data_IF_337259973801
#
_entry.id   IF_337259973801
#
_cell.length_a   1.000
_cell.length_b   1.000
_cell.length_c   1.000
_cell.angle_alpha   90.00
_cell.angle_beta   90.00
_cell.angle_gamma   90.00
#
_symmetry.space_group_name_H-M   'P 1'
#
loop_
_entity.id
_entity.type
_entity.pdbx_description
1 polymer ?
#
# COMPACT_ATOMS: atom_id res chain seq x y z
N UNK A 1 -33.46 -24.42 21.85
CA UNK A 1 -33.93 -24.11 20.42
C UNK A 1 -34.33 -22.38 20.59
N UNK A 2 -33.64 -21.69 19.54
CA UNK A 2 -34.42 -20.47 19.42
C UNK A 2 -32.71 -19.42 19.52
N UNK A 3 -32.05 -19.08 19.57
CA UNK A 3 -31.77 -18.15 18.06
C UNK A 3 -33.06 -16.96 17.94
N UNK A 4 -32.32 -15.55 18.45
CA UNK A 4 -32.25 -14.89 17.57
C UNK A 4 -32.28 -13.24 18.52
N UNK A 5 -30.33 -12.84 18.47
CA UNK A 5 -30.30 -11.27 18.43
C UNK A 5 -28.95 -11.30 17.56
N UNK A 6 -28.73 -11.32 16.44
CA UNK A 6 -27.72 -10.86 15.66
C UNK A 6 -27.85 -9.42 15.56
N UNK A 7 -27.71 -8.43 16.30
CA UNK A 7 -27.81 -7.47 15.81
C UNK A 7 -26.93 -6.51 14.90
N UNK A 8 -27.74 -6.07 14.09
CA UNK A 8 -27.83 -4.69 12.89
C UNK A 8 -26.48 -5.22 12.21
N UNK A 9 -26.58 -6.20 10.82
CA UNK A 9 -26.08 -6.06 9.89
C UNK A 9 -27.29 -5.55 8.52
N UNK A 10 -27.19 -4.02 8.25
CA UNK A 10 -27.53 -3.25 7.28
C UNK A 10 -26.16 -3.53 6.59
N UNK A 11 -26.74 -4.36 5.03
CA UNK A 11 -25.77 -4.44 4.35
C UNK A 11 -25.55 -3.92 3.17
N UNK A 12 -24.74 -2.96 3.21
CA UNK A 12 -24.02 -1.58 2.53
C UNK A 12 -23.25 -2.59 1.60
N UNK A 13 -23.92 -2.19 -0.01
CA UNK A 13 -23.22 -2.73 -0.98
C UNK A 13 -21.81 -2.31 -1.55
N UNK A 14 -21.83 -0.71 -0.75
CA UNK A 14 -20.49 -0.20 -1.11
C UNK A 14 -19.29 -0.65 -0.16
N UNK A 15 -19.34 -2.21 0.72
CA UNK A 15 -18.34 -2.78 1.21
C UNK A 15 -17.50 -3.83 0.47
N UNK A 16 -17.95 -4.58 -1.19
CA UNK A 16 -17.88 -5.47 -1.99
C UNK A 16 -16.75 -4.73 -2.45
N UNK A 17 -16.18 -3.28 -3.08
CA UNK A 17 -14.96 -2.89 -3.75
C UNK A 17 -13.86 -2.35 -2.97
N UNK A 18 -13.39 -3.70 -1.96
CA UNK A 18 -12.22 -3.69 -1.33
C UNK A 18 -11.35 -3.90 -3.11
N UNK A 19 -10.70 -2.63 -3.58
CA UNK A 19 -9.88 -2.87 -5.01
C UNK A 19 -9.34 -4.25 -5.32
N UNK A 20 -9.30 -4.60 -6.53
CA UNK A 20 -9.10 -5.60 -7.33
C UNK A 20 -7.56 -5.73 -7.18
N UNK A 21 -6.40 -4.40 -6.77
CA UNK A 21 -5.60 -4.37 -6.71
C UNK A 21 -5.17 -4.48 -5.07
N UNK A 22 -6.28 -4.87 -3.68
CA UNK A 22 -5.87 -4.76 -2.46
C UNK A 22 -5.17 -5.84 -2.06
N UNK A 23 -4.11 -6.04 -1.39
CA UNK A 23 -3.24 -7.08 -0.70
C UNK A 23 -1.99 -6.93 -0.46
N UNK A 24 -0.94 -7.87 -0.30
CA UNK A 24 0.28 -8.12 -0.40
C UNK A 24 1.28 -7.84 -1.40
N UNK A 25 1.96 -7.03 -1.66
CA UNK A 25 3.45 -6.59 -2.21
C UNK A 25 4.74 -7.55 -2.08
N UNK A 26 4.71 -8.36 -2.38
CA UNK A 26 6.29 -8.39 -2.30
C UNK A 26 6.96 -9.66 -3.36
N UNK A 27 8.57 -9.50 -3.00
CA UNK A 27 9.18 -9.57 -4.23
C UNK A 27 9.06 -11.39 -4.82
N UNK A 28 8.85 -12.15 -4.18
CA UNK A 28 8.59 -13.63 -4.14
C UNK A 28 7.07 -13.60 -4.36
N UNK A 29 6.15 -12.70 -4.18
CA UNK A 29 4.78 -12.85 -3.90
C UNK A 29 3.82 -13.10 -5.23
N UNK A 30 2.55 -13.38 -5.22
CA UNK A 30 1.45 -12.93 -6.46
C UNK A 30 1.98 -11.74 -6.84
N UNK A 31 1.37 -10.83 -6.03
CA UNK A 31 2.10 -9.52 -6.39
C UNK A 31 3.33 -9.01 -6.50
N UNK A 32 3.56 -8.54 -7.39
CA UNK A 32 4.97 -8.31 -7.23
C UNK A 32 5.34 -6.93 -6.61
N UNK A 33 6.22 -7.02 -6.02
CA UNK A 33 6.84 -5.39 -5.18
C UNK A 33 8.23 -5.69 -5.87
N UNK A 34 8.66 -3.76 -5.96
CA UNK A 34 10.03 -3.48 -6.85
C UNK A 34 10.44 -2.65 -5.94
N UNK A 35 11.33 -2.43 -5.31
CA UNK A 35 12.03 -0.89 -4.53
C UNK A 35 13.14 -0.65 -4.78
N UNK A 36 13.10 0.36 -4.88
CA UNK A 36 14.48 1.43 -5.26
C UNK A 36 15.07 2.12 -3.96
N UNK A 37 16.07 2.69 -3.83
CA UNK A 37 16.26 3.37 -2.69
C UNK A 37 17.37 4.81 -3.68
N UNK A 38 17.11 5.93 -3.15
CA UNK A 38 17.53 7.11 -4.54
C UNK A 38 17.71 6.28 -6.07
N UNK A 39 17.06 5.88 -6.60
CA UNK A 39 16.97 5.24 -7.66
C UNK A 39 17.95 4.24 -8.02
N UNK A 40 18.22 3.13 -6.92
CA UNK A 40 18.86 2.13 -7.22
C UNK A 40 18.37 1.13 -6.63
N UNK A 41 18.50 -0.10 -7.17
CA UNK A 41 17.29 -1.12 -6.84
C UNK A 41 17.83 -2.15 -5.72
N UNK A 42 16.94 -2.43 -4.86
CA UNK A 42 17.35 -3.20 -3.39
C UNK A 42 17.09 -4.27 -3.58
N UNK A 43 17.57 -5.47 -3.29
CA UNK A 43 16.89 -6.82 -3.39
C UNK A 43 16.53 -7.47 -1.99
N UNK A 44 16.99 -6.88 -0.83
CA UNK A 44 16.73 -7.36 0.63
C UNK A 44 16.00 -6.28 1.13
N UNK A 45 14.35 -6.65 0.47
CA UNK A 45 13.14 -6.06 1.29
C UNK A 45 12.04 -6.51 1.77
N UNK A 46 11.17 -5.95 2.50
CA UNK A 46 10.03 -7.10 3.66
C UNK A 46 8.83 -6.50 2.09
N UNK A 47 7.39 -6.32 2.71
CA UNK A 47 6.38 -6.39 2.06
C UNK A 47 5.76 -5.00 2.10
N UNK A 48 4.97 -4.49 1.31
CA UNK A 48 4.22 -4.11 1.28
C UNK A 48 2.33 -4.15 1.34
N UNK A 49 1.68 -4.07 2.26
CA UNK A 49 0.55 -3.84 2.29
C UNK A 49 -0.34 -3.12 1.87
N UNK A 50 -0.92 -3.16 0.89
CA UNK A 50 -1.96 -2.18 0.26
C UNK A 50 -3.26 -2.40 0.30
N UNK A 51 -4.49 -1.12 0.21
CA UNK A 51 -5.42 -1.38 0.54
C UNK A 51 -5.91 -0.11 0.10
N UNK A 52 -6.70 -0.60 -0.78
CA UNK A 52 -7.82 0.81 -1.50
C UNK A 52 -9.21 0.69 -1.89
N UNK A 53 -10.60 1.33 -1.19
CA UNK A 53 -11.58 1.54 -1.65
C UNK A 53 -11.58 2.35 -2.98
N UNK A 54 -12.27 2.21 -3.89
CA UNK A 54 -12.35 3.02 -5.44
C UNK A 54 -10.75 3.06 -6.36
N UNK A 55 -10.05 2.82 -5.59
CA UNK A 55 -8.38 3.41 -6.33
C UNK A 55 -7.89 4.69 -6.44
N UNK A 56 -8.70 5.71 -5.54
CA UNK A 56 -8.97 7.06 -5.13
C UNK A 56 -8.39 7.20 -4.15
N UNK A 57 -7.83 6.52 -2.95
CA UNK A 57 -7.17 6.65 -1.92
C UNK A 57 -6.87 5.02 -1.00
N UNK A 58 -5.97 5.42 -0.52
CA UNK A 58 -5.30 3.94 -0.36
C UNK A 58 -4.70 3.64 1.52
N UNK A 59 -4.40 2.98 2.11
CA UNK A 59 -3.56 2.74 2.96
C UNK A 59 -2.28 1.95 2.60
N UNK A 60 -1.34 1.74 3.51
CA UNK A 60 -0.26 1.36 2.87
C UNK A 60 0.50 0.75 4.53
N UNK A 61 1.03 0.14 4.51
CA UNK A 61 1.97 -0.71 5.97
C UNK A 61 3.13 -1.51 5.07
N UNK A 62 4.09 -0.59 5.03
CA UNK A 62 5.82 -1.17 4.76
C UNK A 62 6.24 -1.65 6.04
N UNK A 63 6.39 -2.87 5.88
CA UNK A 63 7.39 -3.99 6.47
C UNK A 63 8.75 -3.88 6.12
N UNK A 64 10.00 -3.80 7.00
CA UNK A 64 10.92 -3.69 6.16
C UNK A 64 11.35 -3.34 5.02
N UNK A 65 10.88 -2.38 4.64
CA UNK A 65 11.43 -1.20 3.44
C UNK A 65 12.04 0.20 4.09
N UNK A 66 11.33 0.73 5.26
CA UNK A 66 12.10 1.65 4.97
C UNK A 66 13.19 1.54 6.10
N UNK A 67 14.39 2.61 5.52
CA UNK A 67 15.30 2.23 6.30
C UNK A 67 15.07 2.52 7.85
N UNK A 68 15.60 1.35 9.04
CA UNK A 68 15.21 2.14 10.54
C UNK A 68 14.17 1.73 10.99
N UNK A 69 12.63 1.59 10.09
CA UNK A 69 11.47 0.82 10.59
C UNK A 69 11.20 0.03 9.96
N UNK A 70 10.64 -1.12 11.09
CA UNK A 70 10.29 -2.26 11.28
C UNK A 70 9.11 -2.63 10.17
N UNK A 71 7.94 -1.61 10.95
CA UNK A 71 6.96 -1.44 10.34
C UNK A 71 6.41 0.39 10.61
N UNK A 72 6.01 0.88 9.04
CA UNK A 72 5.10 1.81 9.24
C UNK A 72 4.48 2.19 8.64
N UNK A 73 2.90 2.75 8.88
CA UNK A 73 1.54 2.60 8.40
C UNK A 73 0.86 4.19 8.21
N UNK A 74 1.04 3.96 6.80
CA UNK A 74 0.11 5.55 6.14
C UNK A 74 -0.84 5.43 5.62
N UNK A 75 -2.25 6.08 5.91
CA UNK A 75 -3.12 6.33 5.52
C UNK A 75 -3.96 6.99 5.04
N UNK A 76 -5.10 6.72 4.10
CA UNK A 76 -5.93 7.83 3.05
C UNK A 76 -5.03 8.41 2.18
N UNK A 77 -3.81 7.92 1.56
CA UNK A 77 -2.73 8.09 0.57
C UNK A 77 -3.44 8.44 -0.31
N UNK A 78 -3.24 9.73 -1.08
CA UNK A 78 -4.44 9.96 -2.11
C UNK A 78 -3.74 9.12 -3.62
N UNK A 79 -4.44 8.72 -4.35
CA UNK A 79 -4.00 7.99 -5.68
C UNK A 79 -4.33 8.83 -6.91
N UNK A 80 -3.37 9.18 -7.74
CA UNK A 80 -3.33 9.52 -9.37
C UNK A 80 -3.94 8.59 -9.78
N UNK A 81 -4.70 8.46 -10.90
CA UNK A 81 -4.51 7.64 -12.14
C UNK A 81 -3.55 7.75 -13.75
N UNK A 82 -2.78 7.31 -13.75
CA UNK A 82 -1.72 7.17 -14.72
C UNK A 82 -1.87 6.23 -15.57
N UNK A 83 -1.27 6.44 -17.09
CA UNK A 83 -1.51 5.03 -18.53
C UNK A 83 -0.56 3.75 -17.31
N UNK A 84 0.39 3.94 -16.66
CA UNK A 84 0.91 2.85 -16.09
C UNK A 84 0.19 1.87 -14.74
N UNK A 85 -0.64 2.77 -14.36
CA UNK A 85 -1.42 2.87 -13.11
C UNK A 85 -1.70 3.50 -11.91
N UNK A 86 -1.94 3.24 -10.75
CA UNK A 86 -1.94 4.49 -10.05
C UNK A 86 -0.89 4.94 -8.85
N UNK A 87 -0.38 6.19 -8.95
CA UNK A 87 0.97 6.92 -8.76
C UNK A 87 -0.03 7.18 -7.29
N UNK A 88 1.17 7.38 -6.36
CA UNK A 88 1.51 7.65 -4.71
C UNK A 88 2.55 8.42 -4.84
N UNK A 89 3.08 9.40 -3.80
CA UNK A 89 3.10 10.48 -3.05
C UNK A 89 2.95 10.34 -1.49
N UNK A 90 4.00 10.06 -0.78
CA UNK A 90 4.38 10.05 0.60
C UNK A 90 5.46 10.66 1.09
N UNK A 91 5.47 11.75 1.69
CA UNK A 91 6.55 12.62 2.92
C UNK A 91 6.25 12.55 3.91
N UNK A 92 7.39 11.94 4.70
CA UNK A 92 7.18 12.19 5.95
C UNK A 92 8.55 12.19 6.62
N UNK A 93 9.18 12.36 7.94
CA UNK A 93 10.22 13.25 8.67
C UNK A 93 10.37 11.63 9.90
N UNK A 94 11.70 10.82 9.40
CA UNK A 94 11.58 9.88 10.07
C UNK A 94 13.45 9.80 10.74
N UNK A 95 13.55 10.01 11.80
CA UNK A 95 14.52 9.62 12.45
C UNK A 95 15.46 11.16 11.97
N UNK A 96 14.45 12.73 11.87
CA UNK A 96 15.07 13.82 11.64
C UNK A 96 15.73 13.59 9.96
N UNK A 97 15.36 13.25 9.30
CA UNK A 97 15.66 12.94 8.08
C UNK A 97 14.75 12.92 7.26
N UNK A 98 13.90 14.10 6.50
CA UNK A 98 12.97 13.43 5.09
C UNK A 98 12.63 12.44 4.54
N UNK A 99 11.93 11.72 4.21
CA UNK A 99 11.90 10.78 3.18
C UNK A 99 10.72 10.93 2.46
N UNK A 100 10.84 11.16 0.89
CA UNK A 100 9.58 11.12 0.07
C UNK A 100 9.50 9.64 -0.44
N UNK A 101 8.57 8.97 -0.29
CA UNK A 101 8.15 7.98 -1.08
C UNK A 101 7.35 8.02 -2.34
N UNK A 102 8.04 7.70 -3.23
CA UNK A 102 7.00 7.57 -4.38
C UNK A 102 6.77 6.13 -5.05
N UNK A 103 5.25 5.98 -5.14
CA UNK A 103 5.35 4.87 -6.19
C UNK A 103 4.08 4.77 -7.42
N UNK A 104 3.87 3.98 -7.96
CA UNK A 104 2.92 3.32 -8.82
C UNK A 104 2.37 1.57 -8.57
N UNK A 105 1.45 1.56 -8.51
CA UNK A 105 0.07 0.46 -8.35
C UNK A 105 -0.36 0.52 -9.80
N UNK A 106 0.20 -1.05 -10.08
CA UNK A 106 -0.19 -1.55 -10.87
C UNK A 106 -1.56 -2.97 -10.89
N UNK A 107 -2.03 -3.65 -12.27
CA UNK A 107 -2.25 -5.05 -11.87
C UNK A 107 -1.56 -5.71 -11.38
N UNK A 108 -0.72 -6.33 -10.55
CA UNK A 108 -0.22 -7.66 -9.91
C UNK A 108 1.06 -7.00 -9.99
N UNK A 109 1.78 -5.62 -9.99
CA UNK A 109 2.83 -4.96 -9.52
C UNK A 109 2.73 -3.91 -8.37
N UNK A 110 3.77 -3.07 -7.81
CA UNK A 110 4.02 -1.96 -7.17
C UNK A 110 5.18 -1.79 -7.25
N UNK A 111 5.93 -0.61 -7.81
CA UNK A 111 6.81 0.17 -7.66
C UNK A 111 6.95 1.12 -6.79
N UNK A 112 7.91 1.33 -6.10
CA UNK A 112 8.58 2.38 -4.82
C UNK A 112 9.99 2.26 -5.25
N UNK A 113 10.04 4.07 -4.55
CA UNK A 113 11.05 4.67 -4.48
C UNK A 113 11.08 5.47 -3.67
N UNK A 114 12.34 5.13 -2.88
CA UNK A 114 12.07 5.61 -1.83
C UNK A 114 13.49 6.89 -1.66
N UNK A 115 13.63 8.15 -1.51
CA UNK A 115 14.01 9.65 -1.66
C UNK A 115 14.53 9.63 0.22
N UNK A 116 15.81 9.49 0.55
CA UNK A 116 16.24 9.70 1.57
C UNK A 116 17.76 10.53 1.74
#
# INVERSE_FOLDING_TARGET
MGINSCSKNEYDPEDYITSLLSGEYKKDGIWKLYVTINGSAIEDYGYVRFDSKYLKEADFKFVDIIPNEHVKEYKNIPLSGTEEGCAFTIEDTINEKVIVITGVVSLGEMKINLNI
#
